data_IF_168665652723
#
_entry.id   IF_168665652723
#
_cell.length_a   1.000
_cell.length_b   1.000
_cell.length_c   1.000
_cell.angle_alpha   90.00
_cell.angle_beta   90.00
_cell.angle_gamma   90.00
#
_symmetry.space_group_name_H-M   'P 1'
#
loop_
_entity.id
_entity.type
_entity.pdbx_description
1 polymer ?
#
# COMPACT_ATOMS: atom_id res chain seq x y z
N UNK A 1 16.32 13.37 -5.46
CA UNK A 1 15.38 12.92 -4.72
C UNK A 1 13.95 12.38 -4.99
N UNK A 2 13.23 13.26 -5.52
CA UNK A 2 12.09 12.89 -5.45
C UNK A 2 11.42 11.59 -5.40
N UNK A 3 12.43 10.95 -6.18
CA UNK A 3 12.01 9.41 -7.07
C UNK A 3 12.19 8.69 -5.97
N UNK A 4 13.24 8.52 -4.44
CA UNK A 4 13.72 7.63 -3.40
C UNK A 4 12.76 7.62 -2.86
N UNK A 5 12.13 9.22 -2.37
CA UNK A 5 10.94 9.15 -1.87
C UNK A 5 9.94 8.91 -1.77
N UNK A 6 9.04 9.09 -3.23
CA UNK A 6 8.06 7.93 -3.92
C UNK A 6 8.30 6.84 -3.33
N UNK A 7 9.54 6.21 -3.98
CA UNK A 7 9.83 4.79 -3.42
C UNK A 7 9.47 4.15 -1.90
N UNK A 8 10.58 4.93 -1.07
CA UNK A 8 9.83 4.95 0.19
C UNK A 8 9.15 4.85 0.79
N UNK A 9 8.17 5.84 0.28
CA UNK A 9 6.81 6.16 1.10
C UNK A 9 6.26 4.95 0.48
N UNK A 10 5.83 4.49 -0.72
CA UNK A 10 5.40 3.51 -1.53
C UNK A 10 5.45 2.04 -0.42
N UNK A 11 6.96 2.03 -0.24
CA UNK A 11 7.06 1.04 0.42
C UNK A 11 6.84 0.67 1.77
N UNK A 12 6.85 2.18 2.29
CA UNK A 12 6.53 1.97 4.29
C UNK A 12 5.60 1.79 4.21
N UNK A 13 4.18 2.38 3.28
CA UNK A 13 2.58 2.40 3.21
C UNK A 13 2.47 0.96 3.25
N UNK A 14 3.22 -0.16 2.33
CA UNK A 14 3.18 -0.62 2.08
C UNK A 14 3.22 -2.28 2.82
N UNK A 15 4.70 -2.13 3.58
CA UNK A 15 4.98 -2.37 4.60
C UNK A 15 3.55 -2.65 6.24
N UNK A 16 3.10 -1.09 6.41
CA UNK A 16 2.54 -0.82 7.38
C UNK A 16 0.94 -1.27 7.14
N UNK A 17 0.47 -1.54 5.81
CA UNK A 17 -0.63 -2.54 5.35
C UNK A 17 -0.56 -3.86 5.57
N UNK A 18 0.67 -4.23 5.65
CA UNK A 18 0.84 -5.58 6.23
C UNK A 18 0.66 -5.64 7.60
N UNK A 19 1.52 -5.23 7.77
CA UNK A 19 1.30 -5.37 9.85
C UNK A 19 0.24 -5.08 10.13
N UNK A 20 -0.31 -4.30 9.67
CA UNK A 20 -1.82 -3.52 10.58
C UNK A 20 -2.82 -4.43 10.25
N UNK A 21 -3.13 -5.08 9.04
CA UNK A 21 -3.95 -5.19 8.70
C UNK A 21 -4.74 -6.45 9.76
N UNK A 22 -4.20 -7.51 9.88
CA UNK A 22 -4.52 -8.43 10.76
C UNK A 22 -4.52 -7.96 12.39
N UNK A 23 -3.62 -7.57 12.56
CA UNK A 23 -3.65 -6.71 13.70
C UNK A 23 -5.14 -6.68 14.94
N UNK A 24 -5.83 -6.07 14.26
CA UNK A 24 -7.35 -5.36 14.95
C UNK A 24 -8.65 -5.77 14.08
N UNK A 25 -8.63 -6.78 13.34
CA UNK A 25 -9.77 -7.48 12.26
C UNK A 25 -11.11 -7.04 13.45
N UNK A 26 -12.01 -5.67 12.14
CA UNK A 26 -12.16 -5.42 11.21
C UNK A 26 -11.48 -4.10 10.91
N UNK A 27 -11.35 -3.63 11.97
CA UNK A 27 -10.75 -2.25 11.90
C UNK A 27 -9.04 -2.00 11.41
N UNK A 28 -8.24 -3.09 11.38
CA UNK A 28 -6.84 -3.29 10.81
C UNK A 28 -6.81 -3.13 9.51
N UNK A 29 -7.66 -3.53 8.48
CA UNK A 29 -7.82 -3.42 7.31
C UNK A 29 -8.38 -2.07 6.88
N UNK A 30 -9.29 -0.86 8.10
CA UNK A 30 -9.75 0.50 7.45
C UNK A 30 -8.76 1.50 7.50
N UNK A 31 -7.61 0.79 8.95
CA UNK A 31 -6.91 2.03 9.01
C UNK A 31 -5.76 1.43 7.68
N UNK A 32 -5.28 0.10 7.46
CA UNK A 32 -4.70 0.12 6.18
C UNK A 32 -4.86 0.87 5.21
N UNK A 33 -5.95 0.42 4.97
CA UNK A 33 -6.46 1.18 3.61
C UNK A 33 -6.84 3.05 3.52
N UNK A 34 -6.94 3.88 4.96
CA UNK A 34 -7.13 5.11 4.81
C UNK A 34 -5.60 5.86 5.02
N UNK A 35 -4.35 4.50 5.87
CA UNK A 35 -3.01 5.27 5.27
C UNK A 35 -2.20 4.42 4.38
N UNK A 36 -2.64 4.11 3.32
CA UNK A 36 -2.21 3.46 1.80
C UNK A 36 -2.97 5.10 1.50
N UNK A 37 -4.04 5.69 1.41
CA UNK A 37 -4.36 6.72 0.72
C UNK A 37 -3.67 7.82 1.05
N UNK A 38 -3.22 8.39 2.13
CA UNK A 38 -2.86 9.09 2.83
C UNK A 38 -1.55 9.36 2.16
N UNK A 39 -0.71 8.31 2.54
CA UNK A 39 0.98 8.43 2.08
C UNK A 39 0.92 8.56 0.41
N UNK A 40 -0.18 7.56 -0.78
CA UNK A 40 0.32 8.15 -1.82
C UNK A 40 -0.09 9.47 -2.20
N UNK A 41 -1.32 9.61 -1.47
CA UNK A 41 -1.92 11.04 -1.81
C UNK A 41 -0.92 12.05 -1.36
N UNK A 42 -0.17 12.33 -0.87
CA UNK A 42 0.63 12.72 0.76
C UNK A 42 2.02 13.35 -0.37
N UNK A 43 2.72 11.98 -1.24
CA UNK A 43 3.47 11.96 -2.07
C UNK A 43 3.22 13.18 -3.11
N UNK A 44 1.92 12.65 -3.31
CA UNK A 44 1.57 13.75 -4.59
C UNK A 44 1.96 15.45 -4.44
N UNK A 45 1.36 15.56 -2.72
CA UNK A 45 1.28 17.21 -2.31
C UNK A 45 2.89 18.05 -2.33
N UNK A 46 4.05 16.66 -2.09
CA UNK A 46 4.93 17.27 -1.61
C UNK A 46 5.60 17.19 -3.01
N UNK A 47 5.27 16.75 -4.07
CA UNK A 47 6.33 16.40 -5.38
C UNK A 47 5.57 17.77 -6.39
N UNK A 48 4.64 18.03 -5.99
CA UNK A 48 3.38 18.32 -7.26
C UNK A 48 3.03 17.82 -8.54
N UNK A 49 3.64 16.74 -8.32
CA UNK A 49 3.88 16.22 -9.79
C UNK A 49 2.81 14.14 -10.18
N UNK A 50 2.00 13.85 -10.83
CA UNK A 50 1.68 12.45 -10.59
C UNK A 50 2.25 11.59 -10.58
N UNK A 51 2.98 11.88 -11.46
CA UNK A 51 4.31 10.13 -11.94
C UNK A 51 4.64 9.91 -10.20
N UNK A 52 5.13 11.16 -9.55
CA UNK A 52 5.82 10.48 -7.95
C UNK A 52 4.37 9.67 -7.29
N UNK A 53 3.33 9.95 -7.43
CA UNK A 53 2.33 9.36 -6.77
C UNK A 53 1.83 7.42 -7.31
N UNK A 54 2.06 7.26 -8.51
CA UNK A 54 1.71 6.22 -9.42
C UNK A 54 3.30 5.62 -9.47
N UNK A 55 4.33 5.88 -9.15
CA UNK A 55 5.92 5.19 -8.56
C UNK A 55 5.60 4.69 -7.13
N UNK A 56 5.03 5.67 -5.91
CA UNK A 56 4.39 5.07 -4.54
C UNK A 56 3.56 3.73 -4.77
N UNK A 57 2.90 4.13 -5.43
CA UNK A 57 1.37 3.33 -5.56
C UNK A 57 1.97 1.73 -6.33
N UNK A 58 2.76 2.10 -7.09
CA UNK A 58 3.73 0.64 -7.93
C UNK A 58 4.33 -0.08 -6.88
N UNK A 59 5.19 0.68 -5.39
CA UNK A 59 5.82 0.08 -5.37
C UNK A 59 5.16 -0.42 -3.96
N UNK A 60 4.38 0.40 -3.47
CA UNK A 60 3.27 -0.18 -2.79
C UNK A 60 2.88 -1.62 -2.82
N UNK A 61 2.29 -1.70 -4.35
CA UNK A 61 1.53 -3.03 -5.32
C UNK A 61 2.86 -4.09 -5.45
N UNK A 62 4.33 -3.60 -5.22
CA UNK A 62 5.16 -4.40 -5.16
C UNK A 62 5.27 -5.32 -4.19
N UNK A 63 5.25 -4.81 -3.01
CA UNK A 63 4.97 -5.10 -1.39
C UNK A 63 4.31 -5.88 -1.23
N UNK A 64 2.98 -5.58 -1.32
CA UNK A 64 1.77 -6.51 -1.43
C UNK A 64 1.73 -7.62 -1.84
N UNK A 65 2.45 -7.40 -2.88
CA UNK A 65 2.79 -8.69 -4.17
C UNK A 65 3.27 -9.66 -3.60
N UNK A 66 4.64 -8.96 -2.97
CA UNK A 66 5.73 -10.39 -2.02
C UNK A 66 4.86 -10.43 -1.02
N UNK A 67 4.17 -9.27 0.08
CA UNK A 67 3.62 -10.37 0.99
C UNK A 67 2.33 -11.55 0.49
N UNK A 68 1.85 -11.46 -0.34
CA UNK A 68 0.92 -12.37 -0.98
C UNK A 68 1.72 -13.97 -1.22
N UNK A 69 2.96 -13.73 -1.83
CA UNK A 69 3.98 -15.30 -2.10
C UNK A 69 4.28 -15.52 -1.19
N UNK A 70 4.70 -16.86 -1.15
CA UNK A 70 5.63 -17.70 -0.40
C UNK A 70 7.05 -16.82 -0.37
N UNK A 71 7.08 -16.52 1.54
CA UNK A 71 8.19 -16.34 2.50
C UNK A 71 9.12 -17.29 2.24
N UNK A 72 10.35 -17.25 2.90
CA UNK A 72 11.51 -18.20 3.04
C UNK A 72 11.12 -19.13 4.29
N UNK A 73 9.66 -18.95 5.17
CA UNK A 73 9.13 -19.51 5.93
C UNK A 73 8.11 -20.11 5.59
N UNK A 74 7.83 -20.70 4.32
CA UNK A 74 6.75 -20.96 3.45
C UNK A 74 5.41 -20.20 3.97
N UNK A 75 5.36 -19.27 4.69
CA UNK A 75 4.56 -18.46 5.08
C UNK A 75 3.64 -17.37 4.40
N UNK A 76 2.39 -17.45 3.55
CA UNK A 76 1.61 -16.06 2.97
C UNK A 76 1.20 -15.32 3.78
N UNK A 77 1.45 -14.55 3.80
CA UNK A 77 1.05 -12.90 5.01
C UNK A 77 -0.23 -12.43 4.41
N UNK A 78 -0.34 -12.40 3.50
CA UNK A 78 -1.74 -11.78 2.61
C UNK A 78 -2.50 -12.70 1.86
N UNK A 79 -2.38 -13.24 1.22
CA UNK A 79 -3.37 -14.51 0.75
C UNK A 79 -3.94 -15.04 0.58
N UNK A 80 -3.35 -15.49 2.21
CA UNK A 80 -3.70 -16.89 3.19
C UNK A 80 -5.05 -16.53 3.24
N UNK A 81 -5.86 -15.37 3.71
CA UNK A 81 -7.40 -15.55 3.87
C UNK A 81 -8.28 -14.39 3.36
N UNK A 82 -9.49 -14.48 3.77
CA UNK A 82 -10.16 -13.57 3.21
C UNK A 82 -9.87 -12.09 3.77
N UNK A 83 -9.60 -12.04 4.63
CA UNK A 83 -8.93 -10.39 5.36
C UNK A 83 -8.07 -9.80 4.84
N UNK A 84 -7.10 -10.48 4.06
CA UNK A 84 -5.55 -9.96 3.51
C UNK A 84 -6.14 -10.04 1.90
N UNK A 85 -6.73 -11.07 0.96
CA UNK A 85 -7.13 -10.96 -0.17
C UNK A 85 -8.08 -9.44 0.02
N UNK A 86 -9.11 -9.09 0.67
CA UNK A 86 -9.70 -7.73 0.85
C UNK A 86 -8.21 -6.53 0.89
N UNK A 87 -7.56 -7.15 1.97
CA UNK A 87 -6.58 -5.85 1.63
C UNK A 87 -5.97 -6.02 0.40
N UNK A 88 -5.39 -6.56 -0.53
CA UNK A 88 -5.05 -6.94 -1.28
C UNK A 88 -6.01 -6.02 -2.70
N UNK A 89 -7.41 -6.44 -3.18
CA UNK A 89 -8.26 -6.14 -3.94
C UNK A 89 -8.35 -4.06 -3.55
N UNK A 90 -9.02 -4.25 -2.76
CA UNK A 90 -9.56 -3.19 -2.06
C UNK A 90 -8.01 -1.73 -1.73
N UNK A 91 -7.28 -2.38 -1.31
CA UNK A 91 -5.98 -1.74 -1.05
C UNK A 91 -5.18 -1.25 -2.66
N UNK A 92 -5.34 -2.44 -3.57
CA UNK A 92 -4.95 -1.96 -4.96
C UNK A 92 -5.93 -0.77 -5.47
N UNK A 93 -7.22 -1.02 -5.14
CA UNK A 93 -8.29 0.13 -5.73
C UNK A 93 -7.82 1.37 -5.24
N UNK A 94 -7.32 1.71 -3.70
CA UNK A 94 -7.04 2.37 -2.86
C UNK A 94 -5.63 3.28 -3.55
N UNK A 95 -4.95 2.76 -3.86
CA UNK A 95 -3.65 3.03 -3.89
C UNK A 95 -4.41 3.77 -5.85
N UNK A 96 -4.94 3.37 -6.35
CA UNK A 96 -5.73 3.68 -7.97
C UNK A 96 -5.86 5.11 -7.34
N UNK A 97 -7.17 5.10 -6.64
CA UNK A 97 -7.67 6.17 -6.38
C UNK A 97 -7.06 7.47 -6.13
N UNK A 98 -5.80 6.89 -5.30
CA UNK A 98 -5.15 7.98 -4.48
C UNK A 98 -4.46 8.67 -5.48
N UNK A 99 -3.61 7.47 -6.63
CA UNK A 99 -2.91 8.60 -7.71
C UNK A 99 -3.71 9.07 -8.50
N UNK A 100 -5.29 8.80 -8.76
CA UNK A 100 -5.95 9.57 -9.99
C UNK A 100 -6.34 10.75 -9.24
N UNK A 101 -6.94 10.99 -8.18
CA UNK A 101 -7.01 12.05 -7.50
C UNK A 101 -6.33 13.32 -7.81
N UNK A 102 -6.74 14.25 -8.21
CA UNK A 102 -6.03 15.70 -8.36
C UNK A 102 -5.04 16.07 -7.52
N UNK A 103 -4.10 16.93 -7.37
CA UNK A 103 -3.32 17.21 -6.49
C UNK A 103 -3.72 19.11 -6.43
#
# INVERSE_FOLDING_TARGET
MKLLRAIAMGALAGVTAVLIYQTLPPIGILIALASTYAAIWWVGRETDKRIYKAIAAITWFVVIYRAGTFGTGDEILVLANNLGTSLFFLGTITALISTLRRI
#
